data_IF_137747956967
#
_entry.id   IF_137747956967
#
_cell.length_a   1.000
_cell.length_b   1.000
_cell.length_c   1.000
_cell.angle_alpha   90.00
_cell.angle_beta   90.00
_cell.angle_gamma   90.00
#
_symmetry.space_group_name_H-M   'P 1'
#
loop_
_entity.id
_entity.type
_entity.pdbx_description
1 polymer ?
#
# COMPACT_ATOMS: atom_id res chain seq x y z
N UNK A 1 15.25 14.90 40.82
CA UNK A 1 14.88 13.62 40.24
C UNK A 1 14.09 14.08 38.77
N UNK A 2 15.34 14.13 37.53
CA UNK A 2 14.44 14.45 36.09
C UNK A 2 13.34 13.35 35.96
N UNK A 3 12.30 14.32 35.57
CA UNK A 3 11.22 13.77 35.51
C UNK A 3 11.11 13.27 34.34
N UNK A 4 10.24 11.55 33.80
CA UNK A 4 10.36 11.11 32.66
C UNK A 4 9.29 11.91 31.80
N UNK A 5 10.11 11.85 30.34
CA UNK A 5 10.22 12.65 29.43
C UNK A 5 8.96 11.39 28.26
N UNK A 6 7.61 11.67 28.00
CA UNK A 6 7.20 10.74 27.30
C UNK A 6 6.15 11.83 26.65
N UNK A 7 5.85 10.72 25.38
CA UNK A 7 4.31 11.45 24.11
C UNK A 7 3.24 10.79 25.02
N UNK A 8 2.63 11.53 24.98
CA UNK A 8 1.03 10.86 25.71
C UNK A 8 0.37 9.89 24.73
N UNK A 9 -0.23 8.93 24.83
CA UNK A 9 -0.51 7.61 24.59
C UNK A 9 -1.79 7.74 24.20
N UNK A 10 -2.22 7.98 22.61
CA UNK A 10 -3.65 8.32 22.75
C UNK A 10 -4.03 7.22 21.99
N UNK A 11 -5.48 6.61 22.36
CA UNK A 11 -5.85 5.21 21.55
C UNK A 11 -6.56 5.51 20.63
N UNK A 12 -5.62 5.36 19.34
CA UNK A 12 -6.25 5.27 17.71
C UNK A 12 -7.19 3.85 17.57
N UNK A 13 -8.01 3.50 16.66
CA UNK A 13 -8.47 2.36 16.23
C UNK A 13 -8.95 2.35 14.63
N UNK A 14 -8.77 1.23 14.48
CA UNK A 14 -9.24 0.91 12.89
C UNK A 14 -10.10 -0.05 13.41
N UNK A 15 -10.90 0.10 11.69
CA UNK A 15 -11.69 -1.32 11.15
C UNK A 15 -11.55 -2.47 10.53
N UNK A 16 -11.62 -4.33 10.77
CA UNK A 16 -11.75 -4.71 10.09
C UNK A 16 -12.64 -4.70 8.85
N UNK A 17 -12.01 -5.08 7.72
CA UNK A 17 -12.92 -5.07 6.12
C UNK A 17 -12.54 -6.78 5.92
N UNK A 18 -13.97 -7.02 5.69
CA UNK A 18 -14.38 -8.56 5.02
C UNK A 18 -13.70 -8.41 3.19
N UNK A 19 -13.21 -9.33 3.22
CA UNK A 19 -12.88 -9.74 1.80
C UNK A 19 -13.14 -10.76 1.35
N UNK A 20 -14.31 -11.15 0.27
CA UNK A 20 -15.02 -11.78 -0.07
C UNK A 20 -14.88 -12.43 -1.81
N UNK A 21 -14.78 -13.46 -2.25
CA UNK A 21 -14.97 -13.64 -3.42
C UNK A 21 -15.53 -15.23 -3.74
N UNK A 22 -16.43 -15.33 -4.12
CA UNK A 22 -17.30 -16.36 -5.06
C UNK A 22 -16.49 -17.33 -6.13
N UNK A 23 -16.69 -18.33 -5.97
CA UNK A 23 -16.05 -19.33 -7.01
C UNK A 23 -17.51 -20.85 -7.14
N UNK A 24 -17.56 -20.12 -8.52
CA UNK A 24 -18.40 -21.43 -8.99
C UNK A 24 -18.03 -22.24 -10.18
N UNK A 25 -18.42 -23.93 -10.41
CA UNK A 25 -18.21 -24.21 -11.41
C UNK A 25 -18.98 -25.05 -11.32
N UNK A 26 -19.36 -25.61 -12.70
CA UNK A 26 -20.65 -26.49 -13.36
C UNK A 26 -19.76 -28.26 -13.20
N UNK A 27 -21.29 -29.16 -12.97
CA UNK A 27 -20.59 -30.26 -12.97
C UNK A 27 -19.89 -31.17 -14.01
N UNK A 28 -20.74 -30.08 -15.31
CA UNK A 28 -19.91 -30.86 -16.61
C UNK A 28 -18.44 -29.95 -16.76
N UNK A 29 -18.28 -29.09 -16.53
CA UNK A 29 -16.87 -28.31 -16.59
C UNK A 29 -16.01 -29.44 -15.62
N UNK A 30 -16.35 -29.23 -14.32
CA UNK A 30 -15.45 -30.75 -13.71
C UNK A 30 -15.38 -31.82 -14.16
N UNK A 31 -16.13 -32.38 -14.88
CA UNK A 31 -16.41 -33.56 -15.78
C UNK A 31 -15.60 -33.74 -16.92
N UNK A 32 -15.25 -32.27 -17.62
CA UNK A 32 -15.04 -32.26 -18.53
C UNK A 32 -13.21 -32.05 -18.22
N UNK A 33 -12.37 -32.84 -19.05
CA UNK A 33 -10.83 -32.86 -18.69
C UNK A 33 -10.18 -31.18 -19.63
N UNK A 34 -10.13 -30.17 -19.11
CA UNK A 34 -9.53 -28.52 -19.58
C UNK A 34 -8.26 -29.14 -19.97
N UNK A 35 -7.92 -28.45 -20.71
CA UNK A 35 -7.10 -28.43 -21.56
C UNK A 35 -5.57 -27.85 -20.42
N UNK A 36 -4.54 -28.40 -20.53
CA UNK A 36 -3.66 -27.75 -19.47
C UNK A 36 -3.80 -27.53 -17.56
N UNK A 37 -5.45 -28.05 -17.38
CA UNK A 37 -5.58 -27.39 -16.24
C UNK A 37 -6.03 -29.12 -15.25
N UNK A 38 -5.30 -29.28 -13.66
CA UNK A 38 -5.45 -30.36 -13.28
C UNK A 38 -7.06 -30.42 -12.71
N UNK A 39 -7.74 -29.52 -12.41
CA UNK A 39 -8.77 -28.81 -11.66
C UNK A 39 -8.84 -27.39 -11.64
N UNK A 40 -10.30 -27.60 -12.91
CA UNK A 40 -11.01 -25.65 -12.62
C UNK A 40 -10.92 -25.32 -11.59
N UNK A 41 -11.94 -26.30 -10.49
CA UNK A 41 -11.65 -25.60 -9.41
C UNK A 41 -10.82 -24.96 -8.54
N UNK A 42 -9.72 -25.39 -8.55
CA UNK A 42 -8.71 -25.26 -7.77
C UNK A 42 -8.07 -24.07 -8.89
N UNK A 43 -7.76 -23.73 -9.79
CA UNK A 43 -7.31 -22.37 -10.51
C UNK A 43 -8.40 -21.76 -10.00
N UNK A 44 -9.84 -21.57 -10.13
CA UNK A 44 -10.34 -20.47 -10.00
C UNK A 44 -10.60 -20.46 -8.44
N UNK A 45 -10.33 -21.01 -7.41
CA UNK A 45 -9.62 -19.90 -6.20
C UNK A 45 -8.37 -19.85 -5.98
N UNK A 46 -7.12 -20.08 -6.65
CA UNK A 46 -5.87 -19.58 -6.93
C UNK A 46 -6.41 -18.37 -7.49
N UNK A 47 -7.15 -17.67 -8.72
CA UNK A 47 -7.39 -16.85 -9.37
C UNK A 47 -7.96 -15.36 -8.44
N UNK A 48 -9.16 -16.07 -7.83
CA UNK A 48 -9.69 -15.03 -6.38
C UNK A 48 -9.00 -14.72 -5.66
N UNK A 49 -8.00 -16.05 -5.32
CA UNK A 49 -6.91 -15.79 -4.09
C UNK A 49 -6.09 -14.43 -4.53
N UNK A 50 -5.53 -14.34 -6.13
CA UNK A 50 -5.24 -13.01 -6.39
C UNK A 50 -5.94 -11.97 -6.36
N UNK A 51 -7.41 -12.20 -7.29
CA UNK A 51 -7.90 -10.88 -7.09
C UNK A 51 -8.08 -10.15 -5.35
N UNK A 52 -7.97 -11.31 -4.54
CA UNK A 52 -8.54 -10.44 -3.01
C UNK A 52 -7.16 -9.82 -2.64
N UNK A 53 -5.86 -10.67 -2.72
CA UNK A 53 -4.99 -10.12 -2.32
C UNK A 53 -4.48 -8.34 -3.36
N UNK A 54 -4.73 -8.76 -4.19
CA UNK A 54 -4.49 -7.00 -4.87
C UNK A 54 -5.34 -6.25 -4.57
N UNK A 55 -7.13 -6.79 -4.52
CA UNK A 55 -7.83 -5.85 -3.28
C UNK A 55 -7.42 -5.77 -2.54
N UNK A 56 -6.70 -6.28 -1.48
CA UNK A 56 -6.25 -6.12 -0.40
C UNK A 56 -4.53 -4.81 0.32
N UNK A 57 -4.23 -5.54 -1.08
CA UNK A 57 -3.08 -4.13 -1.69
C UNK A 57 -3.63 -2.90 -1.57
N UNK A 58 -4.74 -2.59 -2.81
CA UNK A 58 -5.22 -1.35 -3.06
C UNK A 58 -6.20 -0.59 -1.85
N UNK A 59 -6.28 -1.67 -0.80
CA UNK A 59 -7.50 -1.11 0.70
C UNK A 59 -6.11 -0.47 1.03
N UNK A 60 -5.15 -1.45 1.73
CA UNK A 60 -3.93 -1.32 2.60
C UNK A 60 -3.69 0.37 2.56
N UNK A 61 -3.46 1.01 0.75
CA UNK A 61 -3.18 2.22 0.27
C UNK A 61 -4.19 3.39 0.58
N UNK A 62 -5.42 2.92 -0.40
CA UNK A 62 -6.57 3.66 -0.65
C UNK A 62 -7.52 3.73 0.52
N UNK A 63 -7.69 2.75 1.14
CA UNK A 63 -8.74 2.11 2.11
C UNK A 63 -9.22 3.71 2.51
N UNK A 64 -10.81 3.96 2.46
CA UNK A 64 -11.40 4.55 3.47
C UNK A 64 -12.74 3.74 4.54
N UNK A 65 -12.37 4.69 5.58
CA UNK A 65 -13.20 4.36 6.60
C UNK A 65 -14.72 5.57 6.31
N UNK A 66 -15.82 5.33 6.46
CA UNK A 66 -16.80 5.89 5.82
C UNK A 66 -16.70 6.86 7.46
N UNK A 67 -16.46 7.81 7.23
CA UNK A 67 -16.91 9.18 8.74
C UNK A 67 -18.33 8.96 9.01
N UNK A 68 -19.38 8.29 8.98
CA UNK A 68 -20.56 8.34 9.01
C UNK A 68 -20.82 7.03 9.29
N UNK A 69 -20.91 6.60 10.38
CA UNK A 69 -21.28 4.76 10.72
C UNK A 69 -20.52 3.63 10.25
N UNK A 70 -18.77 3.94 11.00
CA UNK A 70 -18.07 3.34 10.53
C UNK A 70 -17.98 1.77 10.97
N UNK A 71 -19.25 1.33 11.47
CA UNK A 71 -19.69 -0.32 11.76
C UNK A 71 -20.32 -0.70 10.30
N UNK A 72 -20.71 0.09 9.59
CA UNK A 72 -21.29 -0.27 8.36
C UNK A 72 -22.84 -0.51 9.12
N UNK A 73 -23.58 -0.81 7.66
CA UNK A 73 -25.46 -0.66 7.88
C UNK A 73 -25.55 -1.23 6.35
N UNK A 74 -27.02 -1.25 6.12
CA UNK A 74 -27.95 -1.72 5.03
C UNK A 74 -27.39 -1.15 3.98
N UNK A 75 -27.02 0.10 3.80
CA UNK A 75 -26.50 0.97 2.54
C UNK A 75 -24.63 1.29 2.72
N UNK A 76 -24.46 1.30 4.06
CA UNK A 76 -22.62 1.48 4.53
C UNK A 76 -22.42 0.57 4.18
N UNK A 77 -21.20 0.25 3.38
CA UNK A 77 -20.44 -0.80 3.82
C UNK A 77 -19.04 -0.80 4.98
N UNK A 78 -18.76 -1.38 5.66
CA UNK A 78 -17.53 -1.39 6.93
C UNK A 78 -16.25 -1.51 6.22
N UNK A 79 -15.75 -0.61 6.08
CA UNK A 79 -14.43 -0.65 5.21
C UNK A 79 -13.07 -0.15 6.60
N UNK A 80 -11.98 -0.89 6.16
CA UNK A 80 -10.60 -0.36 7.11
C UNK A 80 -9.96 0.90 6.28
N UNK A 81 -9.11 1.68 6.96
CA UNK A 81 -8.75 2.66 6.81
C UNK A 81 -7.17 2.48 6.40
N UNK A 82 -7.31 2.92 5.47
CA UNK A 82 -5.76 2.96 4.54
C UNK A 82 -4.92 3.60 4.88
N UNK A 83 -3.26 3.97 5.13
CA UNK A 83 -2.42 4.07 4.71
C UNK A 83 -2.60 5.98 4.67
N UNK A 84 -2.58 6.34 3.20
CA UNK A 84 -3.02 7.34 3.27
C UNK A 84 -3.62 8.09 3.93
N UNK A 85 -4.87 7.55 4.08
CA UNK A 85 -6.36 8.28 5.17
C UNK A 85 -5.65 8.53 6.74
N UNK A 86 -4.51 7.52 6.75
CA UNK A 86 -3.85 7.53 8.20
C UNK A 86 -3.16 8.66 8.73
N UNK A 87 -2.86 9.23 7.53
CA UNK A 87 -1.74 10.36 7.78
C UNK A 87 -2.00 11.44 7.95
N UNK A 88 -1.83 12.77 8.83
CA UNK A 88 -2.61 13.78 8.68
C UNK A 88 -1.13 14.94 9.27
N UNK A 89 0.15 14.23 10.28
CA UNK A 89 0.52 15.36 10.39
C UNK A 89 2.01 16.18 9.46
N UNK A 90 2.08 14.87 8.74
CA UNK A 90 3.19 15.19 8.27
C UNK A 90 2.56 15.24 5.88
N UNK A 91 1.90 15.51 5.98
CA UNK A 91 1.27 15.88 4.94
C UNK A 91 1.35 16.79 3.75
N UNK A 92 2.21 16.78 2.51
CA UNK A 92 2.99 17.84 2.12
C UNK A 92 2.33 17.97 0.90
N UNK A 93 1.80 19.37 0.08
CA UNK A 93 1.46 19.31 -1.08
C UNK A 93 2.17 20.56 -2.10
N UNK A 94 2.24 20.11 -3.33
CA UNK A 94 2.98 21.28 -4.32
C UNK A 94 2.47 22.31 -3.89
N UNK A 95 3.15 23.37 -3.53
CA UNK A 95 2.22 24.88 -3.20
C UNK A 95 2.21 25.45 -1.80
N UNK A 96 2.19 24.69 -0.93
CA UNK A 96 2.28 24.91 0.89
C UNK A 96 3.47 25.36 0.69
N UNK A 97 2.99 26.75 1.89
CA UNK A 97 4.48 27.46 2.08
C UNK A 97 5.45 26.67 3.31
N UNK A 98 6.85 26.67 2.61
CA UNK A 98 7.97 26.55 3.41
C UNK A 98 7.91 25.12 2.35
N UNK A 99 7.52 24.17 1.61
CA UNK A 99 7.59 23.21 0.83
C UNK A 99 8.11 24.06 0.17
N UNK A 100 9.35 23.12 -0.95
CA UNK A 100 10.15 23.19 -1.84
C UNK A 100 8.95 23.65 -3.11
N UNK A 101 8.98 25.03 -3.53
CA UNK A 101 8.73 25.35 -5.60
C UNK A 101 8.29 24.34 -6.56
N UNK A 102 7.79 24.37 -7.30
CA UNK A 102 7.34 23.52 -8.12
C UNK A 102 6.45 22.13 -8.47
N UNK A 103 6.37 21.71 -9.25
CA UNK A 103 4.95 20.61 -9.55
C UNK A 103 5.78 19.09 -9.73
N UNK A 104 7.01 19.03 -10.10
CA UNK A 104 7.62 18.12 -10.55
C UNK A 104 7.90 17.29 -9.29
N UNK A 105 8.58 15.93 -8.92
CA UNK A 105 9.14 15.52 -7.76
C UNK A 105 10.45 15.90 -8.08
N UNK A 106 11.11 16.63 -7.13
CA UNK A 106 12.67 16.75 -7.25
C UNK A 106 12.74 16.02 -5.54
N UNK A 107 14.20 16.02 -6.12
CA UNK A 107 15.32 15.31 -4.63
C UNK A 107 14.87 16.26 -3.54
N UNK A 108 14.97 17.32 -3.36
CA UNK A 108 15.09 18.28 -2.52
C UNK A 108 13.83 18.27 -1.67
N UNK A 109 12.49 17.80 -2.44
CA UNK A 109 11.09 17.28 -2.02
C UNK A 109 11.74 16.35 -1.43
N UNK A 110 11.97 15.08 -1.53
CA UNK A 110 11.90 13.94 -0.56
C UNK A 110 12.79 14.36 0.54
N UNK A 111 14.16 14.99 0.21
CA UNK A 111 14.73 15.50 1.48
C UNK A 111 14.34 16.24 2.72
N UNK A 112 13.44 17.07 2.51
CA UNK A 112 12.58 18.02 3.16
C UNK A 112 11.51 17.15 3.95
N UNK A 113 10.75 16.28 3.19
CA UNK A 113 9.72 15.52 3.92
C UNK A 113 10.50 14.43 4.59
N UNK A 114 11.59 13.87 4.37
CA UNK A 114 12.30 13.10 5.53
C UNK A 114 13.06 13.42 6.46
N UNK A 115 13.44 14.73 6.88
CA UNK A 115 14.02 15.71 7.52
C UNK A 115 12.70 15.93 8.32
N UNK A 116 11.62 16.61 8.01
CA UNK A 116 10.21 16.92 8.92
C UNK A 116 9.94 15.63 9.59
N UNK A 117 9.82 14.56 8.88
CA UNK A 117 9.66 13.18 9.93
C UNK A 117 11.02 12.93 10.95
N UNK A 118 11.52 13.16 10.37
CA UNK A 118 13.14 13.10 11.56
C UNK A 118 12.89 14.17 12.36
N UNK A 119 12.59 15.60 12.48
CA UNK A 119 12.60 16.53 13.29
C UNK A 119 11.51 16.04 14.15
N UNK A 120 10.07 15.94 13.52
CA UNK A 120 8.47 15.95 14.24
C UNK A 120 8.67 14.37 14.67
N UNK A 121 9.40 13.30 14.81
CA UNK A 121 9.77 12.19 14.90
C UNK A 121 10.91 11.39 15.14
N UNK A 122 11.37 11.35 15.95
CA UNK A 122 12.64 9.97 15.88
C UNK A 122 11.95 8.51 15.16
N UNK A 123 11.75 8.46 13.73
CA UNK A 123 11.25 7.57 12.83
C UNK A 123 12.05 7.95 12.02
N UNK A 124 12.66 6.56 11.72
CA UNK A 124 13.68 5.89 10.79
C UNK A 124 13.06 5.31 9.39
N UNK A 125 12.57 6.68 8.47
CA UNK A 125 11.91 6.19 6.88
C UNK A 125 12.98 5.22 6.29
N UNK A 126 12.78 3.73 5.89
CA UNK A 126 13.15 2.97 5.39
C UNK A 126 12.73 2.68 4.21
N UNK A 127 11.21 3.18 4.11
CA UNK A 127 10.41 2.55 2.74
C UNK A 127 10.19 3.92 1.81
N UNK A 128 10.05 4.00 0.78
CA UNK A 128 9.22 5.35 -0.21
C UNK A 128 8.45 4.16 -1.14
N UNK A 129 7.07 4.53 -1.45
CA UNK A 129 6.34 4.09 -2.29
C UNK A 129 5.57 4.75 -3.56
N UNK A 130 6.13 4.65 -4.41
CA UNK A 130 5.56 5.37 -5.28
C UNK A 130 4.66 4.27 -6.27
N UNK A 131 3.87 5.65 -7.74
CA UNK A 131 3.77 5.37 -8.74
C UNK A 131 4.50 5.15 -9.74
N UNK A 132 4.51 4.68 -10.94
CA UNK A 132 4.94 4.40 -11.90
C UNK A 132 5.94 6.06 -12.80
N UNK A 133 4.78 6.85 -12.95
CA UNK A 133 5.66 8.23 -13.27
C UNK A 133 6.29 8.86 -12.51
N UNK A 134 6.06 8.64 -10.76
CA UNK A 134 7.13 9.00 -9.71
C UNK A 134 8.24 8.51 -9.74
N UNK A 135 8.29 7.25 -10.05
CA UNK A 135 9.43 6.22 -10.12
C UNK A 135 10.01 6.70 -11.33
N UNK A 136 10.17 7.48 -12.25
CA UNK A 136 10.65 7.59 -13.66
C UNK A 136 11.23 8.87 -13.43
N UNK A 137 10.50 9.78 -12.35
CA UNK A 137 11.56 11.12 -11.86
C UNK A 137 12.25 10.57 -10.72
N UNK A 138 12.09 9.89 -9.87
CA UNK A 138 13.23 9.80 -9.51
C UNK A 138 14.65 8.97 -9.79
N UNK A 139 14.30 8.56 -11.11
CA UNK A 139 15.18 8.03 -11.95
C UNK A 139 16.16 8.65 -12.43
N UNK A 140 15.45 9.84 -12.64
CA UNK A 140 16.18 11.15 -13.14
C UNK A 140 16.90 11.56 -12.73
N UNK A 141 17.04 11.50 -11.30
CA UNK A 141 17.77 12.64 -10.05
C UNK A 141 19.33 12.30 -10.38
N UNK A 142 19.61 11.27 -10.94
CA UNK A 142 21.13 10.13 -11.60
C UNK A 142 21.25 10.15 -12.24
N UNK A 143 20.73 11.50 -13.53
CA UNK A 143 20.73 11.53 -14.28
C UNK A 143 22.12 12.04 -15.00
N UNK A 144 22.55 13.29 -14.38
CA UNK A 144 23.80 13.75 -14.28
C UNK A 144 25.05 13.40 -13.67
N UNK A 145 25.06 12.17 -13.09
CA UNK A 145 26.06 11.75 -12.02
C UNK A 145 26.56 10.94 -13.00
N UNK A 146 26.11 9.71 -14.11
CA UNK A 146 26.27 9.17 -14.59
C UNK A 146 27.88 8.93 -15.66
N UNK A 147 28.63 8.01 -15.03
CA UNK A 147 29.77 7.50 -15.91
C UNK A 147 29.57 6.27 -16.56
N UNK A 148 29.65 6.12 -17.86
CA UNK A 148 29.05 5.00 -19.14
C UNK A 148 30.81 4.44 -19.03
N UNK A 149 30.93 2.98 -19.04
CA UNK A 149 32.27 2.18 -19.45
C UNK A 149 31.87 2.19 -21.21
N UNK A 150 33.08 2.12 -22.08
CA UNK A 150 33.27 2.16 -23.65
C UNK A 150 32.39 0.51 -24.14
N UNK A 151 32.33 -0.26 -23.41
CA UNK A 151 32.00 -1.72 -23.52
C UNK A 151 30.23 -1.64 -22.84
N UNK A 152 29.48 -0.93 -22.33
CA UNK A 152 28.29 -0.96 -22.09
C UNK A 152 26.93 -0.86 -23.10
N UNK A 153 27.16 -2.32 -23.49
CA UNK A 153 26.02 -2.36 -24.40
C UNK A 153 24.62 -1.75 -24.02
N UNK A 154 24.24 -2.24 -22.49
CA UNK A 154 23.11 -1.94 -22.53
C UNK A 154 22.79 -0.69 -21.29
N UNK A 155 21.48 0.25 -21.40
CA UNK A 155 21.41 1.25 -20.98
C UNK A 155 20.60 0.97 -19.46
N UNK A 156 20.84 1.02 -18.72
CA UNK A 156 20.21 0.99 -17.11
C UNK A 156 19.55 2.08 -16.89
N UNK A 157 18.67 2.51 -16.35
CA UNK A 157 18.18 3.45 -15.61
C UNK A 157 17.35 3.31 -14.51
N UNK A 158 18.18 2.78 -13.30
CA UNK A 158 16.93 2.25 -12.36
C UNK A 158 17.51 2.66 -11.07
N UNK A 159 16.94 2.92 -10.19
CA UNK A 159 17.47 3.37 -8.35
C UNK A 159 16.20 2.97 -7.61
N UNK A 160 17.02 1.76 -6.96
CA UNK A 160 16.69 0.92 -6.37
C UNK A 160 16.24 1.17 -4.90
N UNK A 161 17.56 2.33 -4.40
CA UNK A 161 17.45 2.86 -3.08
C UNK A 161 18.13 4.25 -3.22
N UNK A 162 17.26 5.24 -2.31
CA UNK A 162 17.80 6.30 -2.17
C UNK A 162 18.47 6.01 -0.97
N UNK A 163 20.01 6.82 -0.18
CA UNK A 163 20.55 7.44 1.05
C UNK A 163 20.60 8.60 0.50
N UNK A 164 19.81 9.06 2.14
CA UNK A 164 20.26 10.64 2.42
C UNK A 164 20.73 10.67 3.54
N UNK A 165 20.81 11.74 4.31
CA UNK A 165 21.40 12.31 5.54
C UNK A 165 20.25 11.64 6.58
N UNK A 166 19.08 11.21 6.60
CA UNK A 166 18.10 10.61 7.31
C UNK A 166 17.76 9.24 7.61
N UNK A 167 18.45 8.91 6.32
CA UNK A 167 18.29 7.14 6.16
C UNK A 167 18.45 6.56 4.99
N UNK A 168 18.71 5.13 4.95
CA UNK A 168 18.74 4.22 3.51
C UNK A 168 17.47 4.18 3.37
N UNK A 169 16.20 4.86 2.16
CA UNK A 169 15.07 4.77 1.70
C UNK A 169 15.32 3.50 0.57
N UNK A 170 14.77 2.44 1.20
CA UNK A 170 14.24 1.26 -0.62
C UNK A 170 12.96 1.63 -0.81
N UNK A 171 13.07 2.17 -2.63
CA UNK A 171 11.90 2.71 -3.02
C UNK A 171 11.15 0.94 -3.85
N UNK A 172 9.91 1.01 -3.31
CA UNK A 172 9.15 0.36 -3.97
C UNK A 172 8.35 0.83 -5.18
N UNK A 173 7.33 0.51 -6.30
CA UNK A 173 6.63 0.82 -7.31
C UNK A 173 5.29 0.07 -7.03
N UNK A 174 4.13 0.76 -6.67
CA UNK A 174 2.87 -0.14 -6.89
C UNK A 174 1.76 0.74 -7.60
N UNK A 175 0.81 -0.07 -8.45
CA UNK A 175 -0.20 0.44 -9.69
C UNK A 175 -1.21 1.29 -8.57
N UNK A 176 -1.46 1.36 -7.32
CA UNK A 176 -2.68 1.46 -6.49
C UNK A 176 -1.88 2.79 -6.06
N UNK A 177 -0.75 3.06 -6.04
CA UNK A 177 -0.08 4.97 -5.57
C UNK A 177 -1.63 5.79 -6.12
N UNK A 178 -1.70 7.01 -5.64
CA UNK A 178 -2.08 7.85 -6.61
C UNK A 178 -1.13 8.52 -7.86
N UNK A 179 -1.21 8.51 -9.00
CA UNK A 179 -0.40 9.39 -9.59
C UNK A 179 0.28 10.50 -9.12
N UNK A 180 -0.01 11.55 -8.76
CA UNK A 180 0.43 12.93 -7.56
C UNK A 180 0.77 12.52 -6.93
N UNK A 181 0.87 10.88 -5.74
CA UNK A 181 1.64 11.16 -4.26
C UNK A 181 2.52 10.10 -4.58
N UNK A 182 3.34 10.62 -3.53
CA UNK A 182 4.50 10.09 -2.90
C UNK A 182 4.58 9.66 -1.34
N UNK A 183 4.79 7.95 -1.15
CA UNK A 183 4.64 7.73 0.67
C UNK A 183 5.78 7.54 0.76
N UNK A 184 6.28 7.97 2.31
CA UNK A 184 7.69 7.94 2.86
C UNK A 184 6.92 6.52 4.64
N UNK A 185 7.48 5.80 4.56
CA UNK A 185 7.38 5.10 5.64
C UNK A 185 8.11 4.65 6.21
N UNK A 186 8.12 4.16 7.70
CA UNK A 186 8.98 3.15 8.63
C UNK A 186 8.08 1.69 8.42
N UNK A 187 8.70 0.46 8.02
CA UNK A 187 8.03 -0.84 7.90
C UNK A 187 7.90 -0.80 8.85
N UNK A 188 8.85 -0.87 10.32
CA UNK A 188 8.93 -1.30 11.41
C UNK A 188 7.39 -1.03 12.01
N UNK A 189 6.45 -0.16 11.70
CA UNK A 189 5.54 0.52 12.44
C UNK A 189 4.34 0.40 11.27
N UNK A 190 4.26 -0.45 10.47
CA UNK A 190 3.68 -0.37 9.16
C UNK A 190 2.68 -2.14 9.43
N UNK A 191 1.70 -2.86 9.70
CA UNK A 191 1.39 -4.43 9.61
C UNK A 191 0.17 -4.66 9.31
N UNK A 192 -0.43 -5.33 7.88
CA UNK A 192 -1.52 -5.87 7.77
C UNK A 192 -1.58 -6.49 8.54
N UNK A 193 -3.00 -7.34 9.50
CA UNK A 193 -3.29 -8.22 9.82
C UNK A 193 -4.30 -8.98 10.04
N UNK A 194 -4.43 -10.02 9.63
CA UNK A 194 -6.22 -10.64 9.76
C UNK A 194 -6.80 -10.42 11.28
N UNK A 195 -7.91 -10.48 11.16
CA UNK A 195 -8.43 -10.85 12.27
C UNK A 195 -7.74 -12.34 12.66
N UNK A 196 -8.10 -12.56 14.27
CA UNK A 196 -7.69 -14.05 14.58
C UNK A 196 -8.59 -14.71 14.13
N UNK A 197 -8.06 -15.96 13.78
CA UNK A 197 -8.64 -16.96 12.77
C UNK A 197 -9.68 -17.06 11.61
N UNK A 198 -9.46 -16.15 10.88
CA UNK A 198 -9.79 -15.26 10.25
C UNK A 198 -9.20 -14.59 8.95
N UNK A 199 -8.13 -14.94 8.42
CA UNK A 199 -7.67 -15.17 7.46
C UNK A 199 -8.00 -15.57 6.11
N UNK A 200 -7.42 -15.17 5.04
CA UNK A 200 -7.76 -16.32 3.61
C UNK A 200 -7.74 -17.75 3.79
N UNK A 201 -9.29 -18.68 3.38
CA UNK A 201 -9.84 -19.37 3.78
C UNK A 201 -10.95 -19.49 2.72
N UNK A 202 -10.65 -21.04 2.25
CA UNK A 202 -12.07 -21.02 1.16
C UNK A 202 -12.79 -21.87 2.24
N UNK A 203 -14.19 -20.98 1.65
CA UNK A 203 -14.98 -21.71 2.36
C UNK A 203 -16.50 -22.30 1.55
N UNK A 204 -16.56 -23.80 1.76
CA UNK A 204 -17.73 -24.34 0.42
C UNK A 204 -18.88 -23.93 1.07
N UNK A 205 -19.89 -24.34 -0.10
CA UNK A 205 -21.37 -23.17 0.41
C UNK A 205 -22.05 -24.48 -0.43
N UNK A 206 -23.35 -24.84 -0.20
CA UNK A 206 -24.21 -25.56 -0.36
C UNK A 206 -24.43 -25.37 -1.88
N UNK A 207 -23.94 -26.27 -2.52
CA UNK A 207 -24.73 -26.66 -4.10
C UNK A 207 -26.49 -26.61 -4.30
N UNK A 208 -27.01 -25.54 -5.12
CA UNK A 208 -28.16 -25.88 -5.59
C UNK A 208 -28.50 -26.29 -6.63
N UNK A 209 -27.83 -26.56 -6.95
CA UNK A 209 -28.10 -27.64 -8.66
C UNK A 209 -26.83 -28.03 -9.33
N UNK A 210 -26.62 -28.36 -10.12
CA UNK A 210 -25.42 -29.04 -10.58
C UNK A 210 -23.94 -28.57 -11.14
N UNK A 211 -23.16 -28.13 -10.22
CA UNK A 211 -22.41 -27.10 -9.53
C UNK A 211 -22.11 -26.78 -8.39
N UNK A 212 -20.82 -26.63 -8.29
CA UNK A 212 -20.01 -27.05 -6.72
C UNK A 212 -19.95 -25.10 -6.52
N UNK A 213 -20.13 -24.32 -5.17
CA UNK A 213 -19.92 -23.69 -4.86
C UNK A 213 -19.21 -23.56 -3.58
N UNK A 214 -18.24 -22.53 -3.45
CA UNK A 214 -17.98 -21.81 -2.17
C UNK A 214 -16.78 -20.06 -2.24
N UNK A 215 -17.03 -20.13 -1.32
CA UNK A 215 -16.61 -18.43 -1.35
C UNK A 215 -15.34 -18.29 -0.74
N UNK A 216 -14.15 -17.29 -1.11
CA UNK A 216 -12.83 -17.73 -0.53
C UNK A 216 -13.33 -16.10 0.64
N UNK A 217 -12.99 -16.50 2.02
CA UNK A 217 -13.46 -15.50 2.99
C UNK A 217 -11.40 -14.67 3.44
N UNK A 218 -11.77 -13.63 3.53
CA UNK A 218 -10.39 -13.19 4.58
C UNK A 218 -11.23 -11.87 5.42
N UNK A 219 -10.55 -11.52 6.42
CA UNK A 219 -10.96 -10.28 7.53
C UNK A 219 -9.74 -9.73 7.55
N UNK A 220 -9.24 -8.60 7.58
CA UNK A 220 -7.96 -8.03 7.38
C UNK A 220 -7.93 -6.02 7.98
N UNK A 221 -7.28 -6.13 8.34
CA UNK A 221 -7.14 -4.42 9.18
C UNK A 221 -5.23 -4.00 8.54
N UNK A 222 -5.29 -2.75 8.91
CA UNK A 222 -3.89 -2.03 9.11
C UNK A 222 -3.96 -1.31 10.36
N UNK A 223 -2.38 -2.02 11.15
CA UNK A 223 -2.10 -1.69 11.95
C UNK A 223 -1.02 -0.42 11.78
N UNK A 224 -1.17 0.89 12.13
CA UNK A 224 -0.25 2.03 11.63
C UNK A 224 -0.07 2.50 13.22
N UNK A 225 1.37 2.68 13.66
CA UNK A 225 1.91 2.91 14.99
C UNK A 225 2.51 4.27 14.71
N UNK A 226 2.21 5.05 15.51
CA UNK A 226 3.22 6.86 15.23
C UNK A 226 3.12 7.10 14.00
N UNK A 227 1.76 8.39 13.81
CA UNK A 227 1.56 9.13 12.25
C UNK A 227 2.91 9.89 12.05
N UNK A 228 3.15 10.18 12.62
CA UNK A 228 4.36 11.13 12.68
C UNK A 228 5.55 10.48 12.08
N UNK A 229 5.44 9.30 12.28
CA UNK A 229 6.62 8.58 11.86
C UNK A 229 6.62 8.15 10.19
N UNK A 230 5.67 8.95 9.66
CA UNK A 230 5.96 8.70 7.70
C UNK A 230 5.57 9.82 7.47
N UNK A 231 5.32 10.01 5.82
CA UNK A 231 5.42 11.07 5.23
C UNK A 231 4.77 10.83 4.22
N UNK A 232 3.52 12.26 3.39
CA UNK A 232 2.75 11.83 2.15
C UNK A 232 3.29 13.20 1.15
N UNK A 233 3.70 12.75 -0.03
CA UNK A 233 3.67 14.47 -0.57
C UNK A 233 2.93 14.01 -1.78
N UNK A 234 1.95 14.90 -1.89
CA UNK A 234 0.65 15.02 -2.95
C UNK A 234 0.69 16.19 -3.70
N UNK A 235 -0.01 16.70 -4.86
CA UNK A 235 -0.61 17.42 -5.95
C UNK A 235 0.75 17.21 -7.29
N UNK A 236 1.78 16.27 -7.34
CA UNK A 236 3.04 16.40 -7.96
C UNK A 236 2.29 16.25 -9.24
N UNK A 237 3.26 16.72 -9.91
CA UNK A 237 2.85 16.54 -11.81
C UNK A 237 2.79 14.81 -12.07
N UNK A 238 1.70 14.81 -12.82
CA UNK A 238 1.63 13.63 -13.58
C UNK A 238 1.54 13.74 -14.64
N UNK A 239 2.01 14.39 -15.59
CA UNK A 239 2.66 14.16 -17.32
C UNK A 239 3.74 14.92 -17.67
#
# INVERSE_FOLDING_TARGET
>A
KPGVRFTNRIRCGNYTQIFTAAVEVSGTDMAASQLGLADEMDYQKQERLRELLRDLENTTINGGQPSANPQGNSSIRRSMKGIIQHLSTNVFHTGDSGFPTGTDLDETMINYVLRSVWENSNGNVDLIIVGGFQKRRINAFCADSRSYAANDTTFTNLVSIYESDFGVCRIVTTRWMPKDSVLLLDSSRVKVLPLAGRSFHFKPLSSSGDYECGELIGEYTLELKNEAAHGLIRGLSTS
#
